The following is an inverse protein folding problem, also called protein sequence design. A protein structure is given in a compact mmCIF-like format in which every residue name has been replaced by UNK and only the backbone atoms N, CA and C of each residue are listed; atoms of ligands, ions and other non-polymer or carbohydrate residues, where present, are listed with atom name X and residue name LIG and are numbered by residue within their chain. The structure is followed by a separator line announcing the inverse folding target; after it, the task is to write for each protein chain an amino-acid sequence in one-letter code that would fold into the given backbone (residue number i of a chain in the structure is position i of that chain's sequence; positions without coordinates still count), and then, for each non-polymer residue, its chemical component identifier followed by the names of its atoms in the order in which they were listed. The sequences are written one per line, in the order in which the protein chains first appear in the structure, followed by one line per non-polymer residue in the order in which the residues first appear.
data_IF_312929519593
#
_entry.id   IF_312929519593
#
_cell.length_a   1.000
_cell.length_b   1.000
_cell.length_c   1.000
_cell.angle_alpha   90.00
_cell.angle_beta   90.00
_cell.angle_gamma   90.00
#
_symmetry.space_group_name_H-M   'P 1'
#
loop_
_entity.id
_entity.type
_entity.pdbx_description
1 polymer ?
#
# COMPACT_ATOMS: atom_id res chain seq x y z
N UNK A 1 -18.19 -17.00 22.56
CA UNK A 1 -17.33 -15.54 22.47
C UNK A 1 -15.78 -16.40 22.76
N UNK A 2 -15.23 -17.09 23.12
CA UNK A 2 -14.03 -16.92 23.53
C UNK A 2 -13.45 -17.63 22.50
N UNK A 3 -14.21 -18.76 21.16
CA UNK A 3 -13.51 -19.06 20.42
C UNK A 3 -13.21 -18.17 18.85
N UNK A 4 -13.85 -16.74 19.32
CA UNK A 4 -13.85 -16.22 17.90
C UNK A 4 -12.66 -15.35 18.25
N UNK A 5 -12.18 -14.94 19.53
CA UNK A 5 -11.40 -13.64 19.95
C UNK A 5 -9.77 -14.89 19.66
N UNK A 6 -9.76 -15.95 19.85
CA UNK A 6 -8.93 -16.74 19.66
C UNK A 6 -7.97 -16.80 18.11
N UNK A 7 -9.29 -16.31 17.17
CA UNK A 7 -8.92 -16.36 15.74
C UNK A 7 -7.83 -14.69 15.15
N UNK A 8 -8.57 -13.99 16.38
CA UNK A 8 -8.08 -12.50 16.00
C UNK A 8 -7.41 -11.85 16.67
N UNK A 9 -5.97 -12.13 16.72
CA UNK A 9 -4.60 -11.84 17.26
C UNK A 9 -3.40 -10.92 16.49
N UNK A 10 -2.87 -10.74 16.83
CA UNK A 10 -1.97 -9.57 16.38
C UNK A 10 -1.55 -10.43 14.92
N UNK A 11 -1.59 -11.82 14.70
CA UNK A 11 -1.03 -12.58 13.43
C UNK A 11 -1.66 -12.39 12.47
N UNK A 12 -3.37 -12.59 12.45
CA UNK A 12 -4.38 -11.84 12.07
C UNK A 12 -4.26 -10.58 11.25
N UNK A 13 -4.13 -9.51 12.36
CA UNK A 13 -4.11 -8.37 11.87
C UNK A 13 -3.01 -8.17 10.68
N UNK A 14 -1.73 -8.67 11.08
CA UNK A 14 -0.72 -8.41 10.51
C UNK A 14 -0.96 -9.56 9.05
N UNK A 15 -1.58 -10.64 8.99
CA UNK A 15 -1.22 -11.37 7.54
C UNK A 15 -2.71 -10.42 6.86
N UNK A 16 -3.48 -10.05 7.16
CA UNK A 16 -4.61 -9.22 6.40
C UNK A 16 -4.13 -8.20 6.43
N UNK A 17 -3.29 -7.18 7.00
CA UNK A 17 -2.91 -5.90 6.79
C UNK A 17 -1.81 -6.28 5.67
N UNK A 18 -1.04 -7.05 5.94
CA UNK A 18 0.09 -6.84 4.74
C UNK A 18 -0.20 -7.00 3.37
N UNK A 19 -1.01 -8.15 3.27
CA UNK A 19 -2.30 -8.48 2.21
C UNK A 19 -2.99 -6.97 1.23
N UNK A 20 -3.75 -6.41 1.79
CA UNK A 20 -4.42 -5.15 1.80
C UNK A 20 -2.66 -3.69 1.44
N UNK A 21 -1.90 -4.25 2.08
CA UNK A 21 -1.16 -3.02 1.94
C UNK A 21 -0.40 -3.59 0.63
N UNK A 22 -0.08 -4.31 0.45
CA UNK A 22 0.90 -4.86 -1.14
C UNK A 22 -0.34 -4.34 -2.38
N UNK A 23 -1.77 -5.00 -2.21
CA UNK A 23 -2.46 -4.71 -3.15
C UNK A 23 -2.77 -3.24 -3.14
N UNK A 24 -3.18 -2.20 -2.07
CA UNK A 24 -2.93 -0.86 -2.18
C UNK A 24 -1.57 -0.25 -2.86
N UNK A 25 -0.07 -0.82 -2.47
CA UNK A 25 0.79 -0.57 -3.25
C UNK A 25 0.96 -0.91 -4.55
N UNK A 26 0.17 -1.72 -4.85
CA UNK A 26 0.20 -1.94 -6.47
C UNK A 26 -0.62 -0.96 -6.67
N UNK A 27 -1.78 -0.91 -6.66
CA UNK A 27 -3.03 0.03 -6.93
C UNK A 27 -2.15 1.31 -7.17
N UNK A 28 -2.08 2.67 -6.04
CA UNK A 28 -1.68 3.35 -6.26
C UNK A 28 -0.09 3.70 -6.94
N UNK A 29 0.50 2.79 -7.18
CA UNK A 29 1.73 2.40 -7.93
C UNK A 29 1.12 2.71 -9.49
N UNK A 30 0.34 2.65 -9.52
CA UNK A 30 -0.31 2.47 -10.83
C UNK A 30 -1.40 4.23 -11.04
N UNK A 31 -1.26 4.55 -10.55
CA UNK A 31 -1.84 6.50 -10.03
C UNK A 31 -0.96 7.47 -10.12
N UNK A 32 -0.01 7.75 -11.40
CA UNK A 32 0.43 8.60 -11.13
C UNK A 32 0.20 9.95 -11.52
N UNK A 33 0.93 10.69 -11.34
CA UNK A 33 0.74 12.55 -11.45
C UNK A 33 1.29 13.48 -11.71
N UNK A 34 1.73 14.52 -11.39
CA UNK A 34 2.76 15.21 -11.73
C UNK A 34 3.88 15.07 -12.49
N UNK A 35 4.31 14.00 -11.85
CA UNK A 35 5.70 12.78 -12.43
C UNK A 35 5.16 12.26 -13.49
N UNK A 36 3.97 12.21 -14.13
CA UNK A 36 3.68 12.08 -15.62
C UNK A 36 3.29 13.46 -16.58
N UNK A 37 3.28 14.41 -16.34
CA UNK A 37 2.92 15.84 -17.04
C UNK A 37 3.77 16.55 -17.11
N UNK A 38 4.18 17.04 -18.75
CA UNK A 38 4.55 17.99 -19.48
C UNK A 38 5.31 18.92 -18.95
N UNK A 39 4.69 19.22 -17.44
CA UNK A 39 5.22 20.45 -16.70
C UNK A 39 6.51 19.70 -15.81
N UNK A 40 6.65 18.67 -15.46
CA UNK A 40 7.65 17.86 -14.69
C UNK A 40 8.89 17.85 -16.06
N UNK A 41 9.85 18.62 -15.21
CA UNK A 41 11.15 18.80 -16.04
C UNK A 41 12.33 17.74 -15.68
N UNK A 42 11.95 17.19 -14.32
CA UNK A 42 12.60 16.35 -13.80
C UNK A 42 13.24 14.94 -14.41
N UNK A 43 14.21 13.96 -13.75
CA UNK A 43 14.24 12.76 -14.09
C UNK A 43 13.45 11.47 -12.71
N UNK A 44 13.39 12.20 -11.79
CA UNK A 44 13.16 11.43 -10.85
C UNK A 44 14.02 11.90 -9.83
N UNK A 45 14.90 12.76 -9.70
CA UNK A 45 16.24 12.82 -8.99
C UNK A 45 16.04 14.21 -8.02
N UNK A 46 17.02 14.36 -7.44
CA UNK A 46 16.67 15.86 -6.94
C UNK A 46 18.12 16.67 -7.19
N UNK A 47 18.35 16.50 -8.15
CA UNK A 47 19.94 17.11 -8.70
C UNK A 47 19.40 18.12 -9.94
#
# INVERSE_FOLDING_TARGET
MEAALSGFNLGTVLLFGCGFFVLATLYFGTKGGYYNTDKYDGNGSAH
#
